data_IF_973934881168
#
_entry.id   IF_973934881168
#
_cell.length_a   1.000
_cell.length_b   1.000
_cell.length_c   1.000
_cell.angle_alpha   90.00
_cell.angle_beta   90.00
_cell.angle_gamma   90.00
#
_symmetry.space_group_name_H-M   'P 1'
#
loop_
_entity.id
_entity.type
_entity.pdbx_description
1 polymer ?
#
# COMPACT_ATOMS: atom_id res chain seq x y z
N UNK A 1 26.04 -0.57 48.97
CA UNK A 1 25.66 -1.41 47.93
C UNK A 1 27.00 -1.57 46.95
N UNK A 2 27.50 -2.31 47.71
CA UNK A 2 28.80 -3.62 46.95
C UNK A 2 28.63 -4.13 45.41
N UNK A 3 28.80 -4.21 44.39
CA UNK A 3 28.59 -4.47 43.27
C UNK A 3 29.91 -4.50 42.55
N UNK A 4 30.15 -5.82 42.61
CA UNK A 4 31.96 -6.68 42.44
C UNK A 4 32.21 -6.05 40.78
N UNK A 5 31.75 -5.11 40.23
CA UNK A 5 31.81 -4.85 38.70
C UNK A 5 32.49 -3.44 38.87
N UNK A 6 32.56 -3.00 40.18
CA UNK A 6 32.88 -1.40 39.69
C UNK A 6 34.21 -1.39 40.07
N UNK A 7 34.62 -2.26 40.68
CA UNK A 7 35.90 -2.61 41.29
C UNK A 7 37.17 -2.68 40.65
N UNK A 8 36.60 -3.04 39.05
CA UNK A 8 37.92 -3.57 38.43
C UNK A 8 37.98 -2.57 37.19
N UNK A 9 37.85 -1.45 36.98
CA UNK A 9 38.28 -0.60 36.26
C UNK A 9 38.09 -1.21 35.08
N UNK A 10 37.17 -1.68 34.44
CA UNK A 10 36.55 -1.93 33.22
C UNK A 10 36.14 -1.11 32.49
N UNK A 11 36.54 0.10 32.05
CA UNK A 11 35.67 0.88 30.54
C UNK A 11 35.62 -0.03 29.94
N UNK A 12 33.84 -0.02 29.90
CA UNK A 12 33.62 -0.70 28.55
C UNK A 12 33.43 -0.10 27.51
N UNK A 13 33.36 1.48 27.78
CA UNK A 13 33.57 2.55 26.62
C UNK A 13 34.89 1.71 25.18
N UNK A 14 34.14 1.00 24.16
CA UNK A 14 34.93 0.94 23.17
C UNK A 14 35.18 -0.76 22.87
N UNK A 15 34.57 -1.39 23.50
CA UNK A 15 34.76 -3.29 23.07
C UNK A 15 33.58 -3.67 21.78
N UNK A 16 33.84 -3.97 20.94
CA UNK A 16 33.12 -4.31 19.60
C UNK A 16 32.24 -5.34 19.78
N UNK A 17 31.77 -5.83 21.30
CA UNK A 17 31.20 -7.19 21.70
C UNK A 17 29.79 -6.66 22.63
N UNK A 18 29.97 -5.07 23.01
CA UNK A 18 28.81 -4.47 23.91
C UNK A 18 27.61 -4.57 23.26
N UNK A 19 27.86 -3.98 21.35
CA UNK A 19 26.71 -3.33 21.10
C UNK A 19 26.61 -4.74 20.07
N UNK A 20 27.05 -5.40 19.67
CA UNK A 20 26.84 -6.88 18.67
C UNK A 20 25.49 -8.01 19.85
N UNK A 21 25.49 -6.92 21.02
CA UNK A 21 24.79 -8.65 21.99
C UNK A 21 23.19 -7.78 21.92
N UNK A 22 22.74 -6.61 21.41
CA UNK A 22 21.35 -5.97 21.32
C UNK A 22 20.48 -6.04 20.02
N UNK A 23 21.69 -6.43 18.87
CA UNK A 23 21.09 -6.15 17.65
C UNK A 23 20.44 -7.54 17.15
N UNK A 24 20.75 -8.20 17.76
CA UNK A 24 20.39 -9.91 17.75
C UNK A 24 19.02 -9.94 17.94
N UNK A 25 18.10 -9.61 18.20
CA UNK A 25 17.03 -9.28 18.52
C UNK A 25 16.27 -8.14 17.99
N UNK A 26 16.71 -7.16 17.02
CA UNK A 26 15.97 -6.71 16.29
C UNK A 26 16.19 -6.74 14.65
N UNK A 27 15.56 -7.19 14.18
CA UNK A 27 15.04 -7.50 12.21
C UNK A 27 16.14 -6.30 11.69
N UNK A 28 16.99 -6.78 11.01
CA UNK A 28 18.09 -6.21 10.41
C UNK A 28 16.38 -5.25 9.50
N UNK A 29 17.05 -3.47 9.54
CA UNK A 29 16.03 -2.74 8.60
C UNK A 29 16.30 -3.10 7.05
N UNK A 30 15.38 -2.68 6.62
CA UNK A 30 14.86 -3.04 5.01
C UNK A 30 16.05 -1.77 4.54
N UNK A 31 17.37 -1.87 3.56
CA UNK A 31 18.23 -1.06 2.80
C UNK A 31 17.42 -0.06 2.29
N UNK A 32 17.84 1.45 2.24
CA UNK A 32 16.60 2.36 1.56
C UNK A 32 17.36 2.68 0.85
N UNK A 33 16.03 2.93 -0.28
CA UNK A 33 16.57 3.38 -1.64
C UNK A 33 17.72 4.59 -1.94
N UNK A 34 18.64 4.16 -2.46
CA UNK A 34 20.15 4.86 -2.48
C UNK A 34 19.87 6.65 -3.26
N UNK A 35 19.29 6.79 -3.90
CA UNK A 35 18.45 8.13 -4.58
C UNK A 35 17.76 8.94 -3.94
N UNK A 36 16.46 8.50 -3.08
CA UNK A 36 15.76 9.32 -2.07
C UNK A 36 15.93 9.41 -1.03
N UNK A 37 17.08 8.97 -0.23
CA UNK A 37 17.11 8.49 1.23
C UNK A 37 17.22 10.18 1.97
N UNK A 38 16.53 11.12 1.14
CA UNK A 38 16.18 12.38 1.83
C UNK A 38 14.55 13.07 1.96
N UNK A 39 14.08 11.97 1.02
CA UNK A 39 12.67 12.70 1.02
C UNK A 39 11.74 11.98 1.85
N UNK A 40 11.47 12.07 3.02
CA UNK A 40 10.53 11.84 4.10
C UNK A 40 9.11 12.50 4.52
N UNK A 41 8.44 11.89 4.04
CA UNK A 41 6.76 12.65 4.25
C UNK A 41 6.75 12.30 5.20
N UNK A 42 6.41 12.33 6.67
CA UNK A 42 5.77 11.79 7.95
C UNK A 42 4.89 12.36 8.48
N UNK A 43 4.03 11.70 7.95
CA UNK A 43 2.45 12.33 7.94
C UNK A 43 1.59 10.82 8.58
N UNK A 44 1.78 9.98 8.82
CA UNK A 44 1.55 8.67 9.28
C UNK A 44 -0.31 8.50 9.22
N UNK A 45 -0.65 9.16 9.44
CA UNK A 45 -2.02 9.61 9.93
C UNK A 45 -3.19 9.92 8.50
N UNK A 46 -2.39 11.18 7.76
CA UNK A 46 -2.75 11.04 6.32
C UNK A 46 -2.32 10.54 5.37
N UNK A 47 -0.93 9.91 5.23
CA UNK A 47 -1.02 8.52 4.44
C UNK A 47 -1.19 7.39 4.42
N UNK A 48 -2.29 7.01 5.87
CA UNK A 48 -3.43 5.73 5.88
C UNK A 48 -3.96 6.19 5.55
N UNK A 49 -4.98 7.87 5.38
CA UNK A 49 -5.85 8.15 5.29
C UNK A 49 -5.92 8.13 3.30
N UNK A 50 -5.19 8.66 2.82
CA UNK A 50 -5.02 8.50 1.88
C UNK A 50 -4.90 7.10 0.52
N UNK A 51 -4.30 6.37 1.35
CA UNK A 51 -3.90 4.80 1.32
C UNK A 51 -5.27 4.02 1.03
N UNK A 52 -5.91 4.44 1.73
CA UNK A 52 -7.65 4.25 2.41
C UNK A 52 -8.49 4.73 1.56
N UNK A 53 -8.78 6.04 1.16
CA UNK A 53 -9.20 7.31 -0.03
C UNK A 53 -9.16 6.46 -1.20
N UNK A 54 -7.82 6.17 -1.39
CA UNK A 54 -7.47 5.40 -2.90
C UNK A 54 -7.80 4.01 -3.18
N UNK A 55 -8.16 2.79 -2.19
CA UNK A 55 -8.79 2.06 -2.49
C UNK A 55 -10.23 1.98 -2.48
N UNK A 56 -10.58 2.71 -1.47
CA UNK A 56 -12.24 3.25 -1.76
C UNK A 56 -12.62 3.70 -3.35
N UNK A 57 -11.87 4.90 -3.55
CA UNK A 57 -11.62 5.25 -5.50
C UNK A 57 -12.08 4.01 -5.88
N UNK A 58 -11.46 2.99 -6.16
CA UNK A 58 -11.18 1.72 -6.87
C UNK A 58 -12.45 1.30 -6.57
N UNK A 59 -13.27 1.01 -5.63
CA UNK A 59 -13.90 0.41 -5.18
C UNK A 59 -14.91 1.10 -5.46
N UNK A 60 -15.00 2.30 -5.74
CA UNK A 60 -16.27 3.17 -6.03
C UNK A 60 -16.73 3.05 -7.95
N UNK A 61 -15.42 3.13 -8.32
CA UNK A 61 -14.96 3.62 -9.99
C UNK A 61 -15.79 1.69 -10.51
N UNK A 62 -15.05 0.75 -9.37
CA UNK A 62 -15.57 -0.78 -10.05
C UNK A 62 -17.25 -0.70 -9.67
N UNK A 63 -17.88 -0.21 -8.80
CA UNK A 63 -19.29 -0.21 -8.61
C UNK A 63 -19.99 0.84 -9.88
N UNK A 64 -19.13 1.80 -9.96
CA UNK A 64 -19.59 2.72 -11.35
C UNK A 64 -19.73 2.15 -12.54
N UNK A 65 -18.64 1.21 -12.79
CA UNK A 65 -18.12 0.45 -14.02
C UNK A 65 -19.36 -0.68 -14.33
N UNK A 66 -19.28 -1.56 -12.83
CA UNK A 66 -20.50 -2.77 -12.53
C UNK A 66 -22.05 -2.26 -12.97
N UNK A 67 -22.38 -1.07 -12.33
CA UNK A 67 -23.52 -0.89 -12.40
C UNK A 67 -24.41 0.03 -14.15
N UNK A 68 -22.86 -0.21 -14.99
CA UNK A 68 -23.08 0.71 -15.98
C UNK A 68 -23.33 -0.32 -17.42
N UNK A 69 -24.05 0.47 -18.65
CA UNK A 69 -24.57 -0.13 -19.72
C UNK A 69 -23.81 -1.26 -20.32
N UNK A 70 -22.60 -0.75 -20.46
CA UNK A 70 -21.61 -1.85 -21.47
C UNK A 70 -20.53 -2.64 -20.53
N UNK A 71 -20.60 -3.65 -20.58
CA UNK A 71 -19.89 -4.81 -19.70
C UNK A 71 -18.45 -5.00 -20.70
N UNK A 72 -16.81 -4.32 -19.70
CA UNK A 72 -16.06 -4.92 -20.45
C UNK A 72 -15.64 -6.02 -21.19
N UNK A 73 -15.84 -7.24 -20.67
CA UNK A 73 -15.75 -8.81 -20.69
C UNK A 73 -17.11 -9.49 -20.04
N UNK A 74 -16.91 -10.64 -20.84
CA UNK A 74 -17.67 -11.65 -19.87
C UNK A 74 -17.64 -11.76 -18.63
N UNK A 75 -18.93 -12.08 -17.89
CA UNK A 75 -18.42 -12.00 -16.58
C UNK A 75 -17.85 -10.97 -15.52
N UNK A 76 -17.68 -9.67 -16.27
CA UNK A 76 -17.38 -8.72 -15.90
C UNK A 76 -18.19 -8.30 -14.73
N UNK A 77 -19.55 -8.23 -14.35
CA UNK A 77 -20.68 -7.59 -13.45
C UNK A 77 -20.02 -8.56 -12.07
N UNK A 78 -20.06 -9.87 -11.80
CA UNK A 78 -19.35 -10.46 -10.83
C UNK A 78 -18.38 -10.13 -10.10
N UNK A 79 -16.85 -10.03 -11.40
CA UNK A 79 -15.60 -9.57 -10.71
C UNK A 79 -15.87 -8.11 -10.35
N UNK A 80 -16.45 -7.37 -10.73
CA UNK A 80 -16.38 -5.85 -10.08
C UNK A 80 -16.84 -5.62 -9.19
N UNK A 81 -17.89 -6.42 -8.59
CA UNK A 81 -18.68 -6.40 -7.42
C UNK A 81 -17.66 -7.32 -6.44
N UNK A 82 -17.18 -8.03 -7.07
CA UNK A 82 -15.85 -8.96 -5.56
C UNK A 82 -15.11 -7.60 -5.55
N UNK A 83 -14.58 -7.15 -6.34
CA UNK A 83 -13.71 -6.01 -5.83
C UNK A 83 -14.03 -4.56 -5.38
N UNK A 84 -15.28 -4.24 -5.68
CA UNK A 84 -15.99 -3.34 -4.61
C UNK A 84 -16.30 -3.85 -3.31
N UNK A 85 -16.87 -5.24 -3.11
CA UNK A 85 -16.49 -5.47 -1.71
C UNK A 85 -15.89 -5.56 -1.00
N UNK A 86 -14.21 -6.21 -1.77
CA UNK A 86 -13.01 -6.25 -0.98
C UNK A 86 -12.51 -4.90 -1.02
N UNK A 87 -12.88 -4.01 -1.89
CA UNK A 87 -12.39 -2.68 -1.61
C UNK A 87 -12.78 -2.11 -0.26
N UNK A 88 -14.01 -1.78 -0.28
CA UNK A 88 -15.18 -1.71 0.70
C UNK A 88 -14.98 -2.34 2.25
N UNK A 89 -14.99 -3.50 2.00
CA UNK A 89 -13.93 -4.23 3.39
C UNK A 89 -12.40 -3.51 3.98
N UNK A 90 -11.83 -3.20 2.69
CA UNK A 90 -10.46 -3.18 3.15
C UNK A 90 -10.00 -1.61 3.85
N UNK A 91 -11.40 -0.58 3.38
CA UNK A 91 -11.22 0.66 3.58
C UNK A 91 -11.89 0.89 4.89
N UNK A 92 -12.84 -0.11 5.27
CA UNK A 92 -13.44 0.20 7.09
C UNK A 92 -12.32 -0.88 7.93
N UNK A 93 -11.68 -2.09 7.13
CA UNK A 93 -10.76 -2.24 7.90
C UNK A 93 -9.44 -1.45 8.11
N UNK A 94 -9.42 -0.70 7.21
CA UNK A 94 -7.87 -0.04 7.61
C UNK A 94 -8.36 1.69 7.95
N UNK A 95 -9.91 1.90 8.31
CA UNK A 95 -10.50 2.78 9.04
C UNK A 95 -10.19 2.27 10.37
N UNK A 96 -11.00 1.65 11.09
CA UNK A 96 -11.54 1.08 12.19
C UNK A 96 -10.17 0.40 12.78
N UNK A 97 -9.30 0.05 12.20
CA UNK A 97 -8.54 -0.64 12.99
C UNK A 97 -7.08 -0.35 12.81
N UNK A 98 -6.24 -1.13 13.89
CA UNK A 98 -4.94 -0.40 13.97
C UNK A 98 -3.72 -1.62 13.13
N UNK A 99 -4.88 -2.53 12.09
CA UNK A 99 -3.61 -3.66 11.75
C UNK A 99 -2.92 -3.15 10.06
N UNK A 100 -2.35 -3.79 9.82
CA UNK A 100 -1.25 -3.03 8.72
C UNK A 100 -1.41 -3.59 7.63
N UNK A 101 -2.51 -2.88 7.03
CA UNK A 101 -3.32 -4.12 6.02
C UNK A 101 -2.62 -3.54 4.15
N UNK A 102 -1.49 -2.73 4.32
CA UNK A 102 -1.04 -2.19 2.92
C UNK A 102 -0.92 -3.27 2.21
N UNK A 103 -0.08 -3.93 2.73
CA UNK A 103 0.17 -5.45 1.60
C UNK A 103 -1.23 -5.96 0.91
N UNK A 104 -1.82 -6.08 1.29
CA UNK A 104 -3.53 -6.62 0.87
C UNK A 104 -3.61 -5.71 0.14
N UNK A 105 -4.11 -4.25 0.65
CA UNK A 105 -4.34 -3.08 -0.56
C UNK A 105 -3.05 -2.97 -1.67
N UNK A 106 -2.02 -3.48 -1.73
CA UNK A 106 -1.37 -3.54 -2.70
C UNK A 106 -1.54 -5.01 -4.04
N UNK A 107 -2.23 -6.05 -3.04
CA UNK A 107 -2.80 -7.24 -3.86
C UNK A 107 -3.64 -7.14 -4.49
N UNK A 108 -4.55 -6.08 -4.12
CA UNK A 108 -6.21 -5.85 -4.60
C UNK A 108 -5.68 -4.89 -5.41
N UNK A 109 -5.20 -3.86 -5.52
CA UNK A 109 -4.81 -3.19 -6.98
C UNK A 109 -3.58 -3.88 -7.66
N UNK A 110 -3.10 -5.04 -7.71
CA UNK A 110 -2.47 -5.50 -8.87
C UNK A 110 -3.47 -6.36 -9.53
N UNK A 111 -4.42 -6.82 -8.38
CA UNK A 111 -5.97 -8.00 -9.24
C UNK A 111 -6.62 -6.48 -10.05
N UNK A 112 -6.74 -5.56 -9.31
CA UNK A 112 -7.38 -3.99 -10.13
C UNK A 112 -6.82 -3.95 -11.53
N UNK A 113 -5.84 -3.83 -11.40
CA UNK A 113 -4.48 -3.76 -12.94
C UNK A 113 -5.17 -5.05 -13.85
N UNK A 114 -4.87 -6.44 -13.39
CA UNK A 114 -5.81 -7.37 -14.20
C UNK A 114 -7.09 -7.60 -14.62
N UNK A 115 -8.03 -6.68 -13.83
CA UNK A 115 -9.34 -7.01 -14.07
C UNK A 115 -9.44 -5.57 -15.23
N UNK A 116 -8.24 -4.56 -15.43
CA UNK A 116 -8.11 -3.20 -16.37
C UNK A 116 -7.63 -3.86 -17.69
N UNK A 117 -6.62 -5.10 -17.93
CA UNK A 117 -6.27 -5.54 -19.03
C UNK A 117 -7.01 -6.73 -19.44
N UNK A 118 -7.87 -7.02 -18.94
CA UNK A 118 -8.62 -8.23 -19.48
C UNK A 118 -10.15 -7.46 -19.78
N UNK A 119 -10.47 -6.22 -19.52
CA UNK A 119 -11.03 -5.54 -20.06
C UNK A 119 -10.82 -5.15 -21.70
N UNK A 120 -9.40 -4.62 -21.17
CA UNK A 120 -8.94 -3.73 -22.74
C UNK A 120 -8.77 -4.65 -23.96
N UNK A 121 -8.23 -6.26 -23.20
CA UNK A 121 -8.44 -7.25 -24.29
C UNK A 121 -9.98 -7.88 -24.66
N UNK A 122 -11.02 -7.27 -23.99
CA UNK A 122 -12.37 -7.69 -24.51
C UNK A 122 -13.00 -6.01 -24.84
N UNK A 123 -14.23 -5.75 -24.49
CA UNK A 123 -14.63 -4.63 -24.53
C UNK A 123 -14.45 -3.50 -24.03
N UNK A 124 -13.73 -2.99 -23.77
CA UNK A 124 -13.67 -1.94 -22.89
C UNK A 124 -14.51 -0.69 -22.89
N UNK A 125 -14.75 -0.25 -22.21
CA UNK A 125 -15.92 1.08 -22.18
C UNK A 125 -15.18 2.21 -22.77
N UNK A 126 -14.64 2.16 -23.83
CA UNK A 126 -13.86 3.31 -24.37
C UNK A 126 -14.64 4.07 -25.35
N UNK A 127 -14.37 5.04 -25.83
CA UNK A 127 -15.45 6.14 -26.33
C UNK A 127 -15.23 5.51 -27.83
N UNK A 128 -14.13 5.36 -28.22
CA UNK A 128 -14.29 4.66 -29.76
C UNK A 128 -15.31 2.73 -29.44
N UNK A 129 -14.92 2.62 -28.46
CA UNK A 129 -16.13 1.06 -28.68
C UNK A 129 -17.82 1.88 -27.71
N UNK A 130 -18.24 2.71 -28.33
CA UNK A 130 -19.51 2.97 -28.28
C UNK A 130 -19.42 3.21 -26.74
N UNK A 131 -18.77 3.35 -25.87
CA UNK A 131 -18.79 4.10 -24.45
C UNK A 131 -18.77 5.34 -23.94
N UNK A 132 -19.82 5.62 -23.24
CA UNK A 132 -19.78 7.31 -22.94
C UNK A 132 -18.34 7.98 -22.26
N UNK A 133 -18.24 9.29 -22.76
CA UNK A 133 -17.00 9.51 -22.02
C UNK A 133 -17.07 9.24 -20.37
N UNK A 134 -18.13 9.13 -20.01
CA UNK A 134 -18.26 9.02 -18.40
C UNK A 134 -17.78 7.95 -17.93
N UNK A 135 -18.40 6.89 -19.12
CA UNK A 135 -17.71 5.68 -18.81
C UNK A 135 -16.37 5.14 -19.01
N UNK A 136 -15.49 5.56 -19.75
CA UNK A 136 -14.85 5.50 -20.23
C UNK A 136 -13.30 6.45 -19.34
N UNK A 137 -14.17 7.24 -18.86
CA UNK A 137 -13.27 8.12 -17.77
C UNK A 137 -13.23 7.38 -16.74
N UNK A 138 -14.10 6.42 -15.95
CA UNK A 138 -14.50 5.86 -15.34
C UNK A 138 -13.40 4.34 -15.32
N UNK A 139 -13.45 4.11 -16.49
CA UNK A 139 -12.80 2.81 -16.57
C UNK A 139 -11.34 3.53 -16.61
N UNK A 140 -10.76 4.41 -17.37
CA UNK A 140 -9.19 4.96 -16.75
C UNK A 140 -9.17 5.41 -15.20
N UNK A 141 -10.24 5.30 -14.40
CA UNK A 141 -9.92 5.71 -12.84
C UNK A 141 -9.23 3.78 -12.62
N UNK A 142 -10.39 3.21 -12.88
CA UNK A 142 -9.57 1.70 -12.41
C UNK A 142 -8.80 1.64 -13.05
N UNK A 143 -7.53 2.05 -13.74
CA UNK A 143 -6.13 1.72 -14.10
C UNK A 143 -5.36 2.71 -13.17
N UNK A 144 -5.85 4.25 -13.40
CA UNK A 144 -4.82 5.14 -12.25
C UNK A 144 -4.72 4.83 -11.10
N UNK A 145 -6.19 4.79 -10.49
CA UNK A 145 -6.08 4.40 -9.04
C UNK A 145 -5.03 3.29 -8.28
N UNK A 146 -5.63 1.73 -8.95
CA UNK A 146 -4.27 1.26 -8.64
C UNK A 146 -2.96 1.19 -8.74
N UNK A 147 -2.57 1.67 -9.85
CA UNK A 147 -1.47 2.21 -10.28
C UNK A 147 -0.77 3.55 -9.34
N UNK A 148 -1.69 4.59 -8.92
CA UNK A 148 -1.14 5.32 -7.89
C UNK A 148 -0.80 4.82 -6.34
N UNK A 149 -1.99 3.79 -5.53
CA UNK A 149 -1.88 2.98 -4.82
C UNK A 149 -0.43 1.98 -4.72
N UNK A 150 -0.12 1.29 -6.09
CA UNK A 150 1.24 0.77 -6.50
C UNK A 150 2.12 1.49 -6.37
N UNK A 151 2.49 2.59 -6.69
CA UNK A 151 3.54 3.74 -6.69
C UNK A 151 3.78 3.77 -4.91
N UNK A 152 2.53 4.03 -4.30
CA UNK A 152 2.50 4.00 -2.69
C UNK A 152 2.69 3.69 -1.99
N UNK A 153 2.25 2.44 -2.14
CA UNK A 153 3.02 1.07 -1.64
C UNK A 153 4.69 0.88 -1.76
N UNK A 154 5.04 0.91 -2.54
CA UNK A 154 6.25 0.91 -3.21
C UNK A 154 6.94 2.24 -2.03
N UNK A 155 6.64 3.65 -2.42
CA UNK A 155 7.33 4.33 -1.25
C UNK A 155 6.89 4.02 0.24
N UNK A 156 5.79 3.44 0.36
CA UNK A 156 6.10 2.71 2.22
C UNK A 156 6.92 1.71 2.20
N UNK A 157 7.17 0.90 1.09
CA UNK A 157 8.30 -0.38 1.23
C UNK A 157 9.50 0.13 1.39
N UNK A 158 10.12 1.34 0.46
CA UNK A 158 11.02 2.02 0.99
C UNK A 158 11.54 3.27 1.69
N UNK A 159 10.59 3.48 2.52
CA UNK A 159 10.35 4.35 3.48
C UNK A 159 10.84 5.77 3.38
N UNK A 160 9.69 5.92 2.36
CA UNK A 160 9.70 7.32 1.23
C UNK A 160 8.82 8.00 2.49
N UNK A 161 7.50 6.74 2.59
CA UNK A 161 6.42 7.54 3.35
C UNK A 161 6.12 6.59 4.61
N UNK A 162 5.27 7.26 5.73
CA UNK A 162 5.11 6.65 6.80
C UNK A 162 3.48 6.63 6.56
N UNK A 163 3.01 5.44 6.83
CA UNK A 163 1.80 5.01 7.67
C UNK A 163 1.32 4.29 8.39
N UNK A 164 0.69 4.89 9.22
CA UNK A 164 -0.23 4.16 10.77
C UNK A 164 -0.59 2.87 10.48
N UNK A 165 -0.43 2.02 11.24
CA UNK A 165 0.59 1.58 12.03
C UNK A 165 1.78 1.15 11.57
N UNK A 166 2.88 1.86 11.75
CA UNK A 166 4.11 1.77 11.63
C UNK A 166 5.15 0.91 12.44
N UNK A 167 6.01 0.14 11.92
CA UNK A 167 6.56 -0.58 12.98
C UNK A 167 7.87 -0.39 11.63
N UNK A 168 8.29 -0.01 11.17
CA UNK A 168 9.18 0.21 9.85
C UNK A 168 10.97 0.39 10.88
N UNK A 169 11.29 0.04 11.70
CA UNK A 169 12.90 -0.29 12.34
C UNK A 169 14.37 -0.12 11.06
N UNK A 170 13.88 1.15 10.19
CA UNK A 170 14.93 1.31 9.72
C UNK A 170 16.22 1.55 10.27
N UNK A 171 17.29 0.86 9.91
CA UNK A 171 18.21 1.02 10.82
C UNK A 171 19.13 2.21 9.60
N UNK A 172 19.80 3.50 9.89
CA UNK A 172 20.68 3.93 8.91
C UNK A 172 22.04 3.88 9.11
#
# INVERSE_FOLDING_TARGET
SHSPALNRGVDHRGTKNATQKVTRHVRPGAERAFLLRYIRINLPRTTRVLLAAVVAGIGAAAVAVATGAHAPFPAAGPVLWVLACAAAAFAVVALLTRLRVWGVGAVLAAVTVLVYLAGVVGDAPFVWNGGTIAQAATWNLLLFLPLAYLALYWALRYGMIVASPDDQNFTD
#
